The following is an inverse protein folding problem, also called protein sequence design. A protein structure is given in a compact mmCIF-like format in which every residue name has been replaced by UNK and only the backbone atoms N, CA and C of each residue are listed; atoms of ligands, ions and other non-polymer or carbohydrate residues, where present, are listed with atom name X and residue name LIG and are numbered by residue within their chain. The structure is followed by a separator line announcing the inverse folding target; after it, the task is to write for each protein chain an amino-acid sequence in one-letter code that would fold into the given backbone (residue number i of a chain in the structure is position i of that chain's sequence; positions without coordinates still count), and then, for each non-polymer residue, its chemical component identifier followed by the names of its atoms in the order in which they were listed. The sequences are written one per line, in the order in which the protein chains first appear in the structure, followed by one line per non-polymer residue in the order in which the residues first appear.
data_IF_864011394297
#
_entry.id   IF_864011394297
#
_cell.length_a   1.000
_cell.length_b   1.000
_cell.length_c   1.000
_cell.angle_alpha   90.00
_cell.angle_beta   90.00
_cell.angle_gamma   90.00
#
_symmetry.space_group_name_H-M   'P 1'
#
loop_
_entity.id
_entity.type
_entity.pdbx_description
1 polymer ?
#
# COMPACT_ATOMS: atom_id res chain seq x y z
N UNK A 1 19.17 -12.86 13.56
CA UNK A 1 19.26 -13.54 12.07
C UNK A 1 19.39 -12.76 11.24
N UNK A 2 20.25 -13.18 10.02
CA UNK A 2 20.21 -12.52 8.66
C UNK A 2 19.34 -12.91 7.75
N UNK A 3 18.87 -12.74 6.80
CA UNK A 3 17.27 -13.19 5.74
C UNK A 3 18.32 -12.99 4.60
N UNK A 4 18.68 -14.00 3.73
CA UNK A 4 18.45 -13.67 2.30
C UNK A 4 17.65 -12.45 1.61
N UNK A 5 17.92 -12.15 0.30
CA UNK A 5 16.99 -11.62 -0.90
C UNK A 5 15.92 -12.68 -1.09
N UNK A 6 14.93 -12.24 -0.99
CA UNK A 6 13.37 -12.93 -1.27
C UNK A 6 13.07 -13.58 0.05
N UNK A 7 13.73 -13.99 1.21
CA UNK A 7 12.86 -14.49 2.59
C UNK A 7 12.56 -13.79 3.41
N UNK A 8 11.40 -14.23 4.06
CA UNK A 8 10.69 -14.05 4.80
C UNK A 8 10.44 -14.93 5.81
N UNK A 9 10.24 -14.51 6.98
CA UNK A 9 10.00 -15.60 8.24
C UNK A 9 8.32 -16.08 7.89
N UNK A 10 7.44 -15.54 7.28
CA UNK A 10 6.14 -15.66 6.90
C UNK A 10 6.21 -16.85 5.73
N UNK A 11 5.35 -18.13 5.86
CA UNK A 11 4.74 -18.57 4.98
C UNK A 11 4.38 -18.04 3.54
N UNK A 12 5.35 -18.17 2.82
CA UNK A 12 5.56 -17.46 1.21
C UNK A 12 4.15 -18.08 0.29
N UNK A 13 3.50 -17.16 0.02
CA UNK A 13 2.10 -17.53 -1.03
C UNK A 13 2.60 -17.50 -2.65
N UNK A 14 3.44 -16.10 -2.72
CA UNK A 14 3.56 -16.04 -3.91
C UNK A 14 4.45 -15.45 -4.35
N UNK A 15 5.38 -15.22 -5.23
CA UNK A 15 7.19 -14.51 -5.41
C UNK A 15 7.28 -14.19 -6.59
N UNK A 16 7.58 -12.87 -7.21
CA UNK A 16 7.79 -12.82 -8.61
C UNK A 16 9.01 -11.75 -8.35
N UNK A 17 9.69 -12.27 -9.29
CA UNK A 17 11.09 -11.18 -9.06
C UNK A 17 12.46 -11.12 -10.32
N UNK A 18 12.84 -10.24 -10.37
CA UNK A 18 13.92 -9.73 -11.41
C UNK A 18 14.86 -9.95 -10.60
N UNK A 19 16.11 -9.51 -11.71
CA UNK A 19 17.65 -9.25 -10.97
C UNK A 19 17.72 -8.34 -9.69
N UNK A 20 17.22 -7.57 -10.01
CA UNK A 20 16.64 -6.07 -8.79
C UNK A 20 15.82 -5.92 -8.12
N UNK A 21 15.02 -6.34 -8.31
CA UNK A 21 13.47 -5.88 -8.13
C UNK A 21 12.74 -7.29 -7.44
N UNK A 22 12.18 -7.67 -5.88
CA UNK A 22 11.40 -9.07 -6.19
C UNK A 22 10.01 -8.32 -5.35
N UNK A 23 8.88 -9.40 -5.87
CA UNK A 23 7.68 -9.32 -4.66
C UNK A 23 7.29 -10.36 -4.22
N UNK A 24 7.12 -10.49 -3.05
CA UNK A 24 7.13 -11.38 -2.32
C UNK A 24 5.83 -11.01 -1.21
N UNK A 25 4.83 -12.17 -1.49
CA UNK A 25 3.43 -12.68 -0.91
C UNK A 25 3.60 -13.32 0.09
N UNK A 26 3.41 -12.51 1.67
CA UNK A 26 3.46 -13.87 2.98
C UNK A 26 2.42 -13.40 4.05
N UNK A 27 2.03 -15.05 4.28
CA UNK A 27 0.92 -14.91 5.54
C UNK A 27 1.63 -15.27 6.71
N UNK A 28 0.95 -14.87 7.65
CA UNK A 28 1.63 -14.97 8.76
C UNK A 28 0.58 -15.18 10.19
N UNK A 29 0.73 -16.87 10.47
CA UNK A 29 -0.11 -17.60 11.31
C UNK A 29 -0.80 -16.21 12.81
N UNK A 30 -2.20 -16.56 13.10
CA UNK A 30 -2.51 -15.61 14.22
C UNK A 30 -1.26 -15.60 15.69
N UNK A 31 -1.23 -14.89 16.41
CA UNK A 31 0.01 -14.68 17.25
C UNK A 31 1.18 -15.26 16.94
N UNK A 32 1.50 -15.23 15.84
CA UNK A 32 3.04 -15.26 14.79
C UNK A 32 3.91 -14.39 16.23
N UNK A 33 5.07 -14.84 16.71
CA UNK A 33 6.16 -13.96 17.17
C UNK A 33 7.71 -14.34 16.73
N UNK A 34 7.90 -13.26 15.42
CA UNK A 34 9.31 -13.81 14.93
C UNK A 34 10.18 -13.47 15.39
N UNK A 35 11.14 -13.97 15.74
CA UNK A 35 12.67 -13.24 16.26
C UNK A 35 12.98 -12.24 16.07
N UNK A 36 14.14 -12.14 16.30
CA UNK A 36 15.04 -11.01 15.74
C UNK A 36 15.80 -11.38 15.12
N UNK A 37 15.36 -10.33 13.66
CA UNK A 37 16.05 -10.61 12.59
C UNK A 37 16.13 -9.15 11.77
N UNK A 38 17.14 -9.66 10.79
CA UNK A 38 17.40 -8.39 9.74
C UNK A 38 17.48 -8.70 8.19
N UNK A 39 17.13 -7.80 6.94
CA UNK A 39 17.41 -8.14 5.56
C UNK A 39 18.70 -7.80 4.84
N UNK A 40 18.91 -8.22 4.18
CA UNK A 40 20.23 -8.00 3.25
C UNK A 40 19.94 -6.77 2.52
N UNK A 41 18.83 -6.59 2.15
CA UNK A 41 17.91 -5.70 1.11
C UNK A 41 17.24 -4.63 1.43
N UNK A 42 17.11 -3.59 1.39
CA UNK A 42 15.85 -2.83 1.39
C UNK A 42 14.70 -3.12 0.67
N UNK A 43 13.60 -2.84 1.98
CA UNK A 43 11.87 -3.53 1.59
C UNK A 43 10.76 -2.45 1.68
N UNK A 44 9.89 -2.46 0.95
CA UNK A 44 8.92 -2.10 1.51
C UNK A 44 8.02 -2.88 2.14
N UNK A 45 7.65 -3.09 2.93
CA UNK A 45 6.14 -4.04 3.66
C UNK A 45 4.69 -3.08 3.22
N UNK A 46 3.96 -3.76 2.61
CA UNK A 46 2.51 -3.40 2.89
C UNK A 46 1.65 -3.89 3.80
N UNK A 47 1.18 -4.15 4.18
CA UNK A 47 0.17 -4.89 5.45
C UNK A 47 -0.91 -5.04 4.70
N UNK A 48 -1.45 -5.77 4.28
CA UNK A 48 -3.06 -6.17 3.07
C UNK A 48 -4.03 -6.23 4.06
N UNK A 49 -3.60 -7.14 5.36
CA UNK A 49 -4.98 -7.76 6.59
C UNK A 49 -4.44 -7.87 7.25
N UNK A 50 -4.98 -7.79 8.22
CA UNK A 50 -4.64 -8.16 9.59
C UNK A 50 -3.30 -6.98 10.54
N UNK A 51 -2.62 -7.41 10.94
CA UNK A 51 -1.43 -6.41 11.45
C UNK A 51 0.15 -7.02 12.89
N UNK A 52 0.97 -6.50 12.26
CA UNK A 52 1.93 -6.42 14.05
C UNK A 52 2.14 -5.40 13.88
N UNK A 53 2.79 -5.69 15.27
CA UNK A 53 3.54 -4.80 16.30
C UNK A 53 5.13 -5.42 15.95
N UNK A 54 5.76 -4.05 15.70
CA UNK A 54 7.28 -4.49 15.34
C UNK A 54 8.02 -3.43 16.23
N UNK A 55 9.06 -4.30 16.60
CA UNK A 55 10.33 -3.45 17.36
C UNK A 55 11.59 -3.50 17.18
N UNK A 56 11.97 -2.26 17.02
CA UNK A 56 12.77 -1.67 16.30
C UNK A 56 13.98 -0.94 16.92
N UNK A 57 15.29 -0.83 17.52
CA UNK A 57 15.73 -0.13 18.26
C UNK A 57 15.39 0.22 19.64
N UNK A 58 14.82 -0.34 20.36
CA UNK A 58 14.17 -0.54 21.64
C UNK A 58 12.54 0.38 21.67
N UNK A 59 11.75 0.86 20.04
CA UNK A 59 11.05 1.59 20.11
C UNK A 59 9.92 0.12 19.31
N UNK A 60 8.36 0.31 19.81
CA UNK A 60 7.67 -0.10 19.59
C UNK A 60 6.89 0.47 18.58
N UNK A 61 6.41 -0.62 17.52
CA UNK A 61 5.35 0.42 16.31
C UNK A 61 4.51 -0.29 16.19
N UNK A 62 3.07 0.33 15.63
CA UNK A 62 2.15 -0.47 14.95
C UNK A 62 1.98 -0.53 13.89
N UNK A 63 1.91 -1.70 13.32
CA UNK A 63 1.40 -1.77 11.60
C UNK A 63 0.03 -2.48 11.48
N UNK A 64 -0.94 -2.11 11.61
CA UNK A 64 -2.63 -2.45 11.38
C UNK A 64 -2.40 -2.66 9.50
N UNK A 65 -3.88 -2.97 9.61
CA UNK A 65 -3.58 -3.77 7.34
C UNK A 65 -3.48 -1.63 7.19
N UNK A 66 -3.27 -1.81 5.72
CA UNK A 66 -3.15 -0.56 5.29
C UNK A 66 -2.21 0.54 5.55
N UNK A 67 -1.17 -0.28 6.04
CA UNK A 67 -0.07 0.60 6.61
C UNK A 67 1.11 -0.20 5.66
N UNK A 68 2.25 0.76 5.08
CA UNK A 68 3.96 0.80 4.45
C UNK A 68 4.42 0.82 5.56
N UNK A 69 5.58 0.01 5.64
CA UNK A 69 6.62 0.00 6.43
C UNK A 69 7.49 0.46 5.04
N UNK A 70 8.72 1.03 5.40
CA UNK A 70 9.99 1.26 4.56
C UNK A 70 11.09 0.83 5.45
N UNK A 71 11.94 0.02 4.84
CA UNK A 71 12.93 -0.71 5.73
C UNK A 71 14.25 -0.26 4.63
N UNK A 72 15.34 1.24 4.95
CA UNK A 72 16.34 0.99 4.02
C UNK A 72 17.53 0.65 4.45
N UNK A 73 17.45 0.10 5.61
CA UNK A 73 18.55 -0.48 6.74
C UNK A 73 18.85 -2.06 6.81
N UNK A 74 20.19 -2.01 7.04
CA UNK A 74 20.08 -3.56 7.95
C UNK A 74 20.47 -3.57 9.75
N UNK A 75 19.00 -2.70 9.77
CA UNK A 75 18.51 -3.00 11.31
C UNK A 75 17.75 -4.30 11.76
N UNK A 76 18.08 -4.47 12.64
CA UNK A 76 17.43 -5.60 13.08
C UNK A 76 16.55 -5.46 13.56
N UNK A 77 14.91 -5.93 13.63
CA UNK A 77 13.66 -5.93 14.19
C UNK A 77 12.97 -7.35 14.69
N UNK A 78 12.20 -6.96 15.44
CA UNK A 78 11.24 -7.86 15.29
C UNK A 78 9.64 -7.85 15.52
N UNK A 79 8.93 -8.84 15.12
CA UNK A 79 7.62 -8.84 14.74
C UNK A 79 6.38 -9.14 15.37
N UNK A 80 5.41 -9.23 16.17
CA UNK A 80 4.61 -9.88 16.84
C UNK A 80 3.09 -9.62 16.07
N UNK A 81 2.75 -10.78 15.30
CA UNK A 81 0.91 -10.63 14.51
C UNK A 81 -0.12 -10.76 15.31
N UNK A 82 -1.39 -10.05 15.57
CA UNK A 82 -2.29 -10.25 16.32
C UNK A 82 -3.01 -11.51 15.63
N UNK A 83 -3.93 -11.22 17.00
CA UNK A 83 -5.18 -12.95 17.18
C UNK A 83 -5.48 -12.82 14.79
N UNK A 84 -5.51 -12.00 14.83
CA UNK A 84 -5.70 -12.24 13.36
C UNK A 84 -4.75 -12.43 12.40
N UNK A 85 -3.73 -13.18 12.90
CA UNK A 85 -2.41 -13.49 12.03
C UNK A 85 -1.96 -11.64 11.07
N UNK A 86 -1.39 -12.03 9.83
CA UNK A 86 -1.02 -11.10 8.93
C UNK A 86 -0.88 -11.64 7.65
N UNK A 87 -1.25 -10.53 6.59
CA UNK A 87 -0.52 -10.75 5.25
C UNK A 87 -0.37 -9.68 4.78
N UNK A 88 1.02 -9.68 4.27
CA UNK A 88 2.18 -8.98 4.02
C UNK A 88 2.60 -9.37 2.41
N UNK A 89 2.67 -7.59 1.62
CA UNK A 89 3.29 -7.72 0.30
C UNK A 89 4.24 -6.91 0.53
N UNK A 90 6.01 -8.00 0.45
CA UNK A 90 6.96 -7.02 0.40
C UNK A 90 7.27 -6.88 -1.14
N UNK A 91 8.06 -5.42 -1.25
CA UNK A 91 8.38 -4.63 -2.07
C UNK A 91 10.07 -4.73 -1.76
N UNK A 92 10.83 -5.70 -2.11
CA UNK A 92 12.59 -5.91 -1.67
C UNK A 92 13.16 -5.31 -3.27
N UNK A 93 13.78 -4.81 -3.34
CA UNK A 93 14.81 -4.22 -3.98
C UNK A 93 16.26 -3.91 -4.05
N UNK A 94 17.54 -4.48 -4.88
CA UNK A 94 19.16 -4.36 -4.72
C UNK A 94 18.87 -2.63 -4.10
N UNK A 95 19.92 -2.70 -3.57
CA UNK A 95 20.44 -1.10 -2.94
C UNK A 95 21.00 -0.13 -3.67
N UNK A 96 21.91 -0.62 -4.86
CA UNK A 96 22.39 0.04 -5.70
C UNK A 96 20.97 0.22 -6.87
N UNK A 97 19.85 -0.29 -7.01
CA UNK A 97 19.62 -0.12 -7.79
C UNK A 97 18.55 0.74 -7.46
N UNK A 98 17.94 0.67 -5.65
CA UNK A 98 17.34 1.81 -5.11
C UNK A 98 17.89 3.18 -5.09
N UNK A 99 19.27 3.20 -5.03
CA UNK A 99 20.24 4.77 -4.92
C UNK A 99 19.96 5.06 -6.27
N UNK A 100 20.23 4.60 -7.06
CA UNK A 100 20.28 5.53 -8.73
C UNK A 100 18.93 5.97 -9.11
N UNK A 101 17.87 5.81 -8.39
CA UNK A 101 16.50 6.11 -8.65
C UNK A 101 15.72 6.73 -7.76
N UNK A 102 16.28 6.55 -6.08
CA UNK A 102 15.60 7.37 -5.07
C UNK A 102 16.62 8.59 -5.05
N UNK A 103 15.52 9.62 -4.52
CA UNK A 103 16.43 10.97 -4.23
C UNK A 103 17.23 10.62 -3.01
N UNK A 104 18.66 11.38 -2.90
CA UNK A 104 19.55 11.38 -1.26
C UNK A 104 18.66 11.47 -0.35
N UNK A 105 17.72 12.07 -0.22
CA UNK A 105 16.39 12.22 1.43
C UNK A 105 16.26 11.43 1.77
N UNK A 106 16.01 10.14 1.04
CA UNK A 106 15.36 9.13 1.36
C UNK A 106 16.88 7.94 2.12
N UNK A 107 18.18 8.11 1.41
CA UNK A 107 18.82 7.33 2.15
C UNK A 107 19.40 7.79 3.54
N UNK A 108 18.79 8.44 4.48
CA UNK A 108 18.90 8.63 5.53
C UNK A 108 17.90 8.31 6.17
N UNK A 109 16.78 7.86 5.76
CA UNK A 109 15.80 7.14 6.25
C UNK A 109 15.80 5.49 7.12
N UNK A 110 16.24 5.24 7.85
CA UNK A 110 16.38 3.55 8.47
C UNK A 110 15.13 3.28 8.41
N UNK A 111 14.01 4.15 9.14
CA UNK A 111 12.39 3.07 8.65
C UNK A 111 11.48 4.71 8.62
N UNK A 112 10.56 4.37 7.85
CA UNK A 112 9.70 5.07 7.48
C UNK A 112 7.98 4.57 7.39
N UNK A 113 7.10 4.91 8.11
CA UNK A 113 5.76 4.14 7.69
C UNK A 113 4.72 5.08 7.20
N UNK A 114 3.55 4.75 6.79
CA UNK A 114 2.42 5.88 5.96
C UNK A 114 1.62 4.88 5.90
N UNK A 115 0.00 5.59 5.73
CA UNK A 115 -0.75 4.69 5.31
C UNK A 115 -0.82 4.66 3.79
N UNK A 116 -0.95 3.14 3.41
CA UNK A 116 -1.08 3.00 1.90
C UNK A 116 -1.75 3.62 1.27
N UNK A 117 -2.98 4.32 1.61
CA UNK A 117 -3.93 4.85 0.72
C UNK A 117 -4.14 5.42 -0.63
N UNK A 118 -2.96 5.69 -0.78
CA UNK A 118 -2.55 6.51 -2.05
C UNK A 118 -2.13 5.22 -3.40
N UNK A 119 -1.45 4.34 -2.21
CA UNK A 119 -0.47 3.60 -3.01
C UNK A 119 -1.30 2.10 -3.22
N UNK A 120 -2.17 2.43 -2.99
CA UNK A 120 -2.86 0.49 -2.99
C UNK A 120 -3.48 1.07 -4.53
N UNK A 121 -3.73 1.64 -5.72
CA UNK A 121 -3.68 1.32 -6.89
C UNK A 121 -2.56 1.04 -7.52
N UNK A 122 -1.14 1.71 -7.15
CA UNK A 122 -0.11 1.43 -7.59
C UNK A 122 0.32 -0.32 -7.27
N UNK A 123 0.24 -0.59 -5.59
CA UNK A 123 0.42 -1.92 -5.58
C UNK A 123 -0.07 -2.92 -6.13
N UNK A 124 -1.60 -2.42 -6.15
CA UNK A 124 -2.66 -3.77 -6.44
C UNK A 124 -1.67 -3.71 -8.03
N UNK A 125 -1.57 -2.98 -9.07
CA UNK A 125 -0.80 -3.59 -10.28
C UNK A 125 0.16 -3.96 -10.18
N UNK A 126 1.39 -4.14 -9.15
CA UNK A 126 2.19 -4.59 -8.93
C UNK A 126 1.65 -6.03 -8.82
N UNK A 127 0.80 -6.05 -7.87
CA UNK A 127 0.08 -7.43 -7.02
C UNK A 127 -0.50 -8.73 -8.28
N UNK A 128 -0.86 -7.52 -9.37
CA UNK A 128 -1.33 -8.09 -10.84
C UNK A 128 -0.50 -8.86 -11.69
N UNK A 129 0.91 -8.09 -11.84
CA UNK A 129 1.86 -9.55 -11.89
C UNK A 129 2.13 -10.53 -11.49
N UNK A 130 1.94 -10.72 -10.31
CA UNK A 130 2.03 -12.67 -9.97
C UNK A 130 0.90 -12.89 -10.46
N UNK A 131 0.01 -12.08 -10.96
CA UNK A 131 -1.70 -13.35 -11.42
C UNK A 131 -0.84 -13.24 -13.19
N UNK A 132 -0.45 -12.13 -13.62
CA UNK A 132 -0.10 -12.32 -14.84
C UNK A 132 1.24 -13.37 -15.28
N UNK A 133 2.58 -12.87 -14.39
CA UNK A 133 3.18 -14.06 -15.43
C UNK A 133 3.48 -14.84 -14.64
N UNK A 134 2.61 -16.27 -13.64
CA UNK A 134 2.68 -17.09 -13.17
C UNK A 134 3.67 -17.46 -12.14
N UNK A 135 4.21 -16.50 -11.89
CA UNK A 135 5.88 -16.52 -11.01
C UNK A 135 6.96 -16.18 -12.18
N UNK A 136 6.76 -15.74 -13.07
CA UNK A 136 8.23 -15.75 -14.17
C UNK A 136 7.94 -14.35 -15.15
N UNK A 137 8.77 -13.92 -15.41
CA UNK A 137 8.39 -12.72 -16.57
C UNK A 137 9.23 -13.20 -17.64
N UNK A 138 8.82 -13.87 -18.40
CA UNK A 138 9.13 -14.16 -20.04
C UNK A 138 10.13 -13.44 -20.66
N UNK A 139 10.12 -11.72 -20.68
CA UNK A 139 11.06 -11.12 -21.50
C UNK A 139 11.63 -10.11 -21.11
N UNK A 140 12.17 -9.56 -21.46
CA UNK A 140 12.88 -8.08 -21.06
C UNK A 140 12.25 -7.01 -21.29
N UNK A 141 11.18 -6.98 -21.46
CA UNK A 141 10.16 -5.77 -21.74
C UNK A 141 8.68 -6.06 -20.85
N UNK A 142 8.62 -7.29 -20.36
CA UNK A 142 8.04 -7.52 -18.98
C UNK A 142 9.12 -7.23 -17.69
N UNK A 143 9.96 -7.52 -17.98
CA UNK A 143 10.73 -7.03 -16.68
C UNK A 143 11.05 -5.92 -16.56
N UNK A 144 11.41 -4.68 -17.35
CA UNK A 144 11.34 -3.84 -17.74
C UNK A 144 10.09 -3.16 -16.83
N UNK A 145 9.03 -3.33 -17.70
CA UNK A 145 8.17 -3.08 -17.52
C UNK A 145 7.45 -3.01 -15.69
N UNK A 146 7.41 -4.27 -15.54
CA UNK A 146 7.60 -4.40 -13.96
C UNK A 146 8.44 -4.04 -13.04
N UNK A 147 9.30 -3.36 -12.98
CA UNK A 147 10.58 -2.30 -12.62
C UNK A 147 9.77 -1.04 -12.57
N UNK A 148 9.73 -0.58 -13.64
CA UNK A 148 8.57 1.04 -14.13
C UNK A 148 7.99 0.87 -13.07
N UNK A 149 6.82 -0.23 -13.02
CA UNK A 149 5.69 0.09 -12.26
C UNK A 149 6.18 -0.31 -10.83
N UNK A 150 7.02 -0.74 -10.21
CA UNK A 150 7.82 -0.91 -8.94
C UNK A 150 8.34 1.04 -8.77
N UNK A 151 8.78 1.47 -9.55
CA UNK A 151 9.44 2.64 -9.62
C UNK A 151 8.18 3.66 -9.55
N UNK A 152 7.29 3.42 -10.33
CA UNK A 152 5.90 4.17 -10.15
C UNK A 152 5.43 4.33 -8.54
N UNK A 153 5.39 2.93 -7.85
CA UNK A 153 4.85 2.70 -6.65
C UNK A 153 6.16 3.51 -5.88
N UNK A 154 7.59 3.43 -6.05
CA UNK A 154 8.13 3.80 -4.82
C UNK A 154 8.18 5.61 -4.75
N UNK A 155 8.41 6.19 -5.91
CA UNK A 155 7.89 7.49 -6.11
C UNK A 155 6.89 8.40 -5.59
N UNK A 156 5.61 7.38 -5.42
CA UNK A 156 4.42 7.51 -5.57
C UNK A 156 4.37 7.50 -3.92
N UNK A 157 5.11 7.44 -3.16
CA UNK A 157 5.14 7.14 -1.61
C UNK A 157 5.88 8.86 -0.92
N UNK A 158 6.84 8.95 -1.96
CA UNK A 158 7.47 10.41 -1.61
C UNK A 158 6.15 11.50 -1.50
N UNK A 159 6.14 12.29 -1.05
CA UNK A 159 5.72 13.87 -0.69
C UNK A 159 6.61 14.49 -1.71
N UNK A 160 5.89 15.13 -2.42
CA UNK A 160 6.18 16.02 -3.79
C UNK A 160 6.91 16.77 -2.96
N UNK A 161 8.31 16.91 -3.78
CA UNK A 161 8.73 18.94 -3.22
C UNK A 161 7.96 19.74 -3.14
N UNK A 162 8.33 20.99 -2.35
CA UNK A 162 7.53 21.87 -2.07
C UNK A 162 7.60 22.85 -3.56
N UNK A 163 6.88 23.73 -3.74
CA UNK A 163 7.55 24.63 -5.03
C UNK A 163 8.71 25.28 -5.04
N UNK A 164 9.95 25.32 -3.68
CA UNK A 164 10.61 25.60 -3.39
C UNK A 164 12.10 24.59 -4.14
N UNK A 165 11.81 23.41 -4.60
CA UNK A 165 12.51 22.34 -4.93
C UNK A 165 13.14 21.66 -3.46
N UNK A 166 12.77 22.21 -2.23
CA UNK A 166 13.20 21.34 -1.00
C UNK A 166 12.67 20.10 -1.01
N UNK A 167 13.40 19.06 -1.16
CA UNK A 167 12.95 17.69 -1.10
C UNK A 167 11.76 18.03 0.79
N UNK A 168 10.60 17.72 0.27
CA UNK A 168 9.71 17.57 1.51
C UNK A 168 10.25 17.06 2.55
N UNK A 169 10.57 17.35 4.12
CA UNK A 169 11.54 16.52 4.74
C UNK A 169 10.43 15.12 4.67
N UNK A 170 11.18 14.13 5.24
CA UNK A 170 10.17 12.78 4.91
C UNK A 170 9.28 13.04 6.63
N UNK A 171 7.84 12.59 5.42
CA UNK A 171 6.69 13.15 6.31
C UNK A 171 7.33 12.47 8.18
N UNK A 172 7.48 13.56 9.08
CA UNK A 172 7.74 13.61 10.09
C UNK A 172 6.56 12.63 10.76
N UNK A 173 6.96 11.41 11.75
CA UNK A 173 6.31 11.20 12.87
C UNK A 173 4.89 12.65 13.15
N UNK A 174 3.98 12.16 12.70
CA UNK A 174 2.82 13.49 12.55
C UNK A 174 3.10 14.19 13.83
N UNK A 175 3.90 15.11 13.93
CA UNK A 175 4.39 16.38 14.91
C UNK A 175 3.58 17.83 14.97
N UNK A 176 2.36 17.98 13.42
CA UNK A 176 1.59 18.61 13.80
C UNK A 176 0.31 18.01 13.98
N UNK A 177 0.09 18.39 15.09
CA UNK A 177 -1.54 17.93 15.89
C UNK A 177 -2.32 18.19 14.91
N UNK A 178 -3.05 17.05 14.18
CA UNK A 178 -3.80 16.76 13.44
C UNK A 178 -5.22 17.94 14.16
N UNK A 179 -6.08 18.57 13.04
CA UNK A 179 -7.11 19.22 13.90
C UNK A 179 -8.34 18.24 14.20
N UNK A 180 -8.88 18.44 14.88
CA UNK A 180 -10.03 17.57 15.62
C UNK A 180 -10.97 16.95 14.41
N UNK A 181 -11.12 18.15 13.90
CA UNK A 181 -12.44 17.80 12.55
C UNK A 181 -11.08 16.45 11.43
N UNK A 182 -10.53 16.83 11.49
CA UNK A 182 -9.52 15.70 10.04
C UNK A 182 -9.48 13.98 10.29
N UNK A 183 -9.14 13.83 11.69
CA UNK A 183 -9.65 12.48 12.28
C UNK A 183 -10.72 11.79 11.58
N UNK A 184 -12.40 12.55 12.21
CA UNK A 184 -13.46 12.52 11.86
C UNK A 184 -13.76 12.52 10.14
N UNK A 185 -12.97 12.96 9.56
CA UNK A 185 -13.01 13.30 8.26
C UNK A 185 -12.43 12.33 7.28
N UNK A 186 -11.42 11.58 8.09
CA UNK A 186 -10.64 10.67 7.17
C UNK A 186 -11.41 9.23 7.28
N UNK A 187 -12.19 9.08 8.49
CA UNK A 187 -12.75 8.03 8.82
C UNK A 187 -14.08 7.82 8.76
N UNK A 188 -14.51 8.96 7.69
CA UNK A 188 -16.10 9.07 7.09
C UNK A 188 -15.50 9.10 5.84
N UNK A 189 -14.43 9.33 5.30
CA UNK A 189 -14.02 9.19 3.93
C UNK A 189 -13.63 7.94 3.78
N UNK A 190 -12.88 7.10 4.81
CA UNK A 190 -12.87 5.37 4.69
C UNK A 190 -13.94 4.52 4.93
N UNK A 191 -15.06 5.02 5.56
CA UNK A 191 -15.88 4.33 6.51
C UNK A 191 -16.73 3.73 4.87
N UNK A 192 -18.12 4.53 5.26
CA UNK A 192 -19.39 3.68 4.11
C UNK A 192 -19.07 3.92 3.07
N UNK A 193 -18.62 3.02 2.24
CA UNK A 193 -18.50 3.68 0.70
C UNK A 193 -19.20 3.01 -0.26
N UNK A 194 -20.94 2.44 0.27
CA UNK A 194 -21.80 2.03 -0.65
C UNK A 194 -22.35 3.60 -0.90
N UNK A 195 -22.45 4.47 -0.23
CA UNK A 195 -22.88 6.38 -0.06
C UNK A 195 -22.07 6.64 -0.63
N UNK A 196 -22.80 7.44 -2.14
CA UNK A 196 -22.61 8.60 -3.03
C UNK A 196 -22.11 9.90 -2.06
N UNK A 197 -21.72 10.06 -0.71
CA UNK A 197 -21.26 10.93 -0.40
C UNK A 197 -20.28 11.71 -1.14
N UNK A 198 -20.53 12.97 -1.19
CA UNK A 198 -19.42 13.66 -1.33
C UNK A 198 -18.50 14.69 -1.02
N UNK A 199 -17.25 14.86 -1.22
CA UNK A 199 -16.44 15.49 -0.27
C UNK A 199 -16.92 16.99 0.26
N UNK A 200 -17.70 17.43 0.10
CA UNK A 200 -18.42 18.78 0.38
C UNK A 200 -19.74 18.35 1.32
N UNK A 201 -20.25 17.16 1.27
CA UNK A 201 -21.10 16.41 2.47
C UNK A 201 -20.44 15.91 3.63
N UNK A 202 -19.11 15.84 3.60
CA UNK A 202 -18.14 15.19 4.53
C UNK A 202 -17.61 16.05 5.33
N UNK A 203 -17.17 17.58 4.65
CA UNK A 203 -16.73 18.94 4.99
C UNK A 203 -17.80 19.56 6.01
N UNK A 204 -18.84 19.11 5.43
CA UNK A 204 -19.91 19.78 6.04
C UNK A 204 -20.34 19.56 7.20
N UNK A 205 -20.80 17.98 7.25
CA UNK A 205 -20.80 17.18 8.48
C UNK A 205 -19.71 17.32 9.46
N UNK A 206 -18.12 17.68 9.12
CA UNK A 206 -17.03 18.15 10.10
C UNK A 206 -16.93 19.64 10.55
N UNK A 207 -18.07 20.42 9.69
CA UNK A 207 -17.56 21.71 10.59
C UNK A 207 -16.64 22.65 9.63
N UNK A 208 -16.73 22.31 8.19
CA UNK A 208 -15.43 22.38 7.54
C UNK A 208 -15.93 22.87 6.01
N UNK A 209 -14.68 23.93 5.53
CA UNK A 209 -15.45 24.44 3.83
C UNK A 209 -14.63 23.21 3.29
N UNK A 210 -14.78 23.05 2.27
CA UNK A 210 -14.77 21.64 1.19
C UNK A 210 -13.58 21.85 0.67
N UNK A 211 -13.12 23.70 0.54
CA UNK A 211 -11.79 23.99 -0.15
C UNK A 211 -10.77 23.46 0.98
N UNK A 212 -11.22 23.75 1.85
CA UNK A 212 -10.10 23.82 3.09
C UNK A 212 -9.82 22.40 3.16
N UNK A 213 -10.54 21.17 3.61
CA UNK A 213 -10.73 19.69 3.54
C UNK A 213 -9.62 19.65 2.16
N UNK A 214 -10.16 19.83 1.37
CA UNK A 214 -9.62 19.41 -0.28
C UNK A 214 -7.98 19.95 -0.25
N UNK A 215 -7.40 21.22 0.11
CA UNK A 215 -6.12 21.78 0.59
C UNK A 215 -5.87 20.86 1.44
N UNK A 216 -6.09 20.22 2.63
CA UNK A 216 -5.53 19.31 3.53
C UNK A 216 -5.29 18.20 3.11
N UNK A 217 -6.31 17.50 2.02
CA UNK A 217 -6.01 16.09 1.59
C UNK A 217 -4.22 16.15 0.44
N UNK A 218 -4.84 17.40 -0.30
CA UNK A 218 -3.80 16.83 -1.12
C UNK A 218 -2.30 17.39 -0.40
N UNK A 219 -2.46 18.34 0.55
CA UNK A 219 -1.02 18.58 1.56
C UNK A 219 -0.68 17.32 2.16
N UNK A 220 -1.75 16.37 2.96
CA UNK A 220 -1.07 15.38 3.03
C UNK A 220 -0.97 14.42 2.66
N UNK A 221 -1.69 13.87 1.32
CA UNK A 221 -2.30 12.86 0.58
C UNK A 221 -1.36 12.76 -0.94
N UNK A 222 -1.02 14.03 -1.32
CA UNK A 222 -0.67 14.29 -2.63
C UNK A 222 -1.66 14.12 -3.46
N UNK A 223 -3.15 13.79 -3.29
CA UNK A 223 -4.61 13.76 -3.84
C UNK A 223 -5.68 14.03 -3.67
N UNK A 224 -6.32 14.25 -4.46
CA UNK A 224 -8.30 14.99 -3.96
C UNK A 224 -8.63 13.81 -3.27
N UNK A 225 -9.57 13.80 -2.19
CA UNK A 225 -10.34 13.16 -1.32
C UNK A 225 -11.19 12.39 -1.99
N UNK A 226 -11.96 12.46 -3.35
CA UNK A 226 -12.02 11.97 -4.05
C UNK A 226 -11.61 10.86 -4.82
N UNK A 227 -10.57 11.18 -5.03
CA UNK A 227 -9.29 10.08 -5.73
C UNK A 227 -8.70 9.22 -4.34
N UNK A 228 -8.77 9.61 -3.09
CA UNK A 228 -8.38 8.43 -2.16
C UNK A 228 -9.47 7.81 -2.46
N UNK A 229 -10.46 8.04 -2.16
CA UNK A 229 -12.20 7.19 -2.02
C UNK A 229 -12.36 6.20 -3.29
N UNK A 230 -12.12 7.01 -4.22
CA UNK A 230 -11.93 6.01 -5.03
C UNK A 230 -10.89 4.60 -5.65
N UNK A 231 -10.14 5.38 -5.02
CA UNK A 231 -8.57 4.27 -4.70
C UNK A 231 -8.94 3.21 -3.22
N UNK A 232 -9.64 3.77 -2.55
CA UNK A 232 -10.29 2.26 -1.70
C UNK A 232 -11.34 1.83 -1.94
N UNK A 233 -11.84 2.36 -2.50
CA UNK A 233 -13.22 1.69 -3.46
C UNK A 233 -12.69 0.64 -4.11
N UNK A 234 -11.71 0.36 -4.85
CA UNK A 234 -11.19 -0.60 -5.98
C UNK A 234 -10.29 -1.44 -4.77
N UNK A 235 -9.65 -0.71 -3.77
CA UNK A 235 -8.94 -1.77 -2.65
C UNK A 235 -9.60 -2.37 -1.99
N UNK A 236 -10.79 -2.17 -1.26
CA UNK A 236 -11.93 -2.72 -0.52
C UNK A 236 -12.66 -4.35 -1.86
N UNK A 237 -12.76 -3.59 -2.90
CA UNK A 237 -13.10 -4.60 -3.67
C UNK A 237 -12.19 -5.60 -4.26
N UNK A 238 -11.11 -5.50 -4.26
CA UNK A 238 -10.09 -6.43 -4.55
C UNK A 238 -9.38 -7.41 -3.35
N UNK A 239 -9.51 -6.78 -2.09
CA UNK A 239 -10.08 -7.23 -1.19
C UNK A 239 -11.29 -8.87 -1.02
N UNK A 240 -12.28 -8.14 -1.50
CA UNK A 240 -13.50 -8.81 -1.51
C UNK A 240 -13.33 -10.43 -2.81
N UNK A 241 -12.82 -10.11 -3.88
CA UNK A 241 -12.70 -10.82 -4.61
C UNK A 241 -12.01 -11.70 -4.33
N UNK A 242 -10.43 -11.41 -3.40
CA UNK A 242 -10.03 -12.71 -3.16
C UNK A 242 -11.06 -13.97 -1.65
N UNK A 243 -11.31 -12.81 -0.71
CA UNK A 243 -11.61 -13.35 0.04
C UNK A 243 -13.37 -13.91 0.46
N UNK A 244 -14.36 -13.40 -1.24
CA UNK A 244 -15.64 -13.91 -0.83
C UNK A 244 -15.61 -14.74 -1.78
N UNK A 245 -16.95 -15.29 -1.83
CA UNK A 245 -17.91 -15.84 -3.47
C UNK A 245 -18.84 -14.98 -3.52
N UNK A 246 -18.58 -13.77 -2.80
CA UNK A 246 -19.69 -12.89 -3.88
C UNK A 246 -19.85 -12.23 -5.14
N UNK A 247 -20.60 -12.08 -6.25
CA UNK A 247 -20.57 -11.89 -7.15
C UNK A 247 -20.45 -9.88 -7.53
N UNK A 248 -19.95 -9.76 -8.62
CA UNK A 248 -19.33 -8.95 -9.16
C UNK A 248 -20.32 -7.82 -8.91
N UNK A 249 -21.34 -8.31 -9.39
CA UNK A 249 -22.70 -7.18 -9.35
C UNK A 249 -22.75 -6.82 -7.64
N UNK A 250 -22.83 -7.85 -7.08
CA UNK A 250 -23.05 -7.37 -5.28
C UNK A 250 -21.99 -6.49 -5.07
N UNK A 251 -20.78 -6.97 -5.36
CA UNK A 251 -19.51 -6.29 -4.95
C UNK A 251 -19.68 -4.58 -5.14
N UNK A 252 -19.59 -4.40 -6.49
CA UNK A 252 -19.99 -3.36 -7.58
C UNK A 252 -21.11 -2.33 -6.37
N UNK A 253 -22.16 -2.87 -6.37
CA UNK A 253 -23.34 -2.47 -5.21
C UNK A 253 -23.00 -1.99 -3.87
N UNK A 254 -22.31 -2.67 -3.33
CA UNK A 254 -21.98 -2.55 -1.61
C UNK A 254 -20.84 -1.42 -1.54
N UNK A 255 -20.14 -1.06 -2.81
CA UNK A 255 -18.72 -0.28 -2.81
C UNK A 255 -19.38 1.25 -3.55
N UNK A 256 -20.84 0.96 -4.11
CA UNK A 256 -21.23 2.69 -4.53
C UNK A 256 -21.24 2.15 -5.65
N UNK A 257 -20.70 1.90 -6.91
CA UNK A 257 -20.10 1.94 -7.93
C UNK A 257 -21.75 1.86 -8.73
N UNK A 258 -22.02 2.88 -10.06
CA UNK A 258 -23.30 2.57 -10.28
C UNK A 258 -24.20 1.26 -11.35
N UNK A 259 -23.02 0.60 -11.75
CA UNK A 259 -23.30 -0.86 -12.00
C UNK A 259 -22.09 -1.50 -12.19
N UNK A 260 -22.03 -2.85 -12.69
CA UNK A 260 -21.34 -4.16 -12.68
C UNK A 260 -19.81 -3.51 -13.82
N UNK A 261 -20.30 -2.91 -15.04
CA UNK A 261 -19.72 -2.67 -15.94
C UNK A 261 -18.80 -1.24 -15.50
N UNK A 262 -19.40 -0.22 -14.53
CA UNK A 262 -19.04 0.96 -14.31
C UNK A 262 -18.05 0.23 -13.49
N UNK A 263 -18.32 -0.46 -12.55
CA UNK A 263 -16.96 -1.38 -11.54
C UNK A 263 -16.22 -1.79 -12.24
N UNK A 264 -16.29 -2.66 -13.30
CA UNK A 264 -15.25 -3.48 -14.00
C UNK A 264 -14.40 -2.47 -15.01
N UNK A 265 -15.06 -1.59 -15.44
CA UNK A 265 -14.02 -0.06 -16.25
C UNK A 265 -13.05 0.84 -15.38
N UNK A 266 -13.63 0.98 -13.81
CA UNK A 266 -12.58 0.92 -13.14
C UNK A 266 -11.45 0.30 -12.40
N UNK A 267 -12.39 -0.90 -11.73
CA UNK A 267 -11.34 -1.40 -11.30
C UNK A 267 -10.11 -1.82 -12.87
N UNK A 268 -10.32 -2.54 -14.16
CA UNK A 268 -9.63 -2.74 -15.02
C UNK A 268 -8.19 -1.97 -15.09
N UNK A 269 -8.88 -0.82 -15.23
CA UNK A 269 -8.25 0.88 -15.26
C UNK A 269 -7.17 0.97 -13.94
N UNK A 270 -7.50 0.80 -13.01
CA UNK A 270 -6.90 0.63 -11.65
C UNK A 270 -5.62 0.00 -11.54
N UNK A 271 -5.75 -1.33 -11.49
CA UNK A 271 -5.48 -2.53 -11.57
C UNK A 271 -4.77 -3.36 -12.85
N UNK A 272 -5.21 -2.89 -14.16
CA UNK A 272 -4.63 -3.33 -15.23
C UNK A 272 -5.05 -4.77 -16.01
N UNK A 273 -5.77 -5.54 -14.93
CA UNK A 273 -7.20 -6.60 -15.52
C UNK A 273 -8.58 -6.78 -14.72
N UNK A 274 -9.00 -7.26 -15.45
CA UNK A 274 -10.64 -7.37 -15.03
C UNK A 274 -10.55 -8.38 -13.77
N UNK A 275 -11.47 -7.75 -13.07
CA UNK A 275 -12.00 -8.10 -12.05
C UNK A 275 -12.47 -9.60 -11.72
N UNK A 276 -12.81 -10.10 -13.15
CA UNK A 276 -12.90 -11.77 -12.49
C UNK A 276 -11.77 -12.60 -12.98
N UNK A 277 -10.68 -11.91 -13.85
CA UNK A 277 -9.17 -12.52 -13.71
C UNK A 277 -8.90 -11.98 -12.74
N UNK A 278 -8.61 -10.96 -11.95
CA UNK A 278 -8.10 -10.73 -10.59
C UNK A 278 -8.68 -12.27 -9.78
N UNK A 279 -10.10 -12.40 -9.73
CA UNK A 279 -10.43 -13.21 -8.71
C UNK A 279 -9.67 -15.09 -9.23
N UNK A 280 -9.82 -15.00 -10.48
CA UNK A 280 -9.30 -16.34 -10.62
C UNK A 280 -7.90 -16.53 -10.61
N UNK A 281 -7.59 -15.63 -11.30
CA UNK A 281 -5.29 -15.73 -10.64
C UNK A 281 -4.95 -15.65 -9.44
N UNK A 282 -5.77 -14.67 -8.52
CA UNK A 282 -5.25 -14.73 -7.51
C UNK A 282 -5.77 -15.12 -6.25
N UNK A 283 -7.02 -15.89 -5.98
CA UNK A 283 -8.08 -16.91 -4.92
C UNK A 283 -7.32 -18.23 -5.04
#
# INVERSE_FOLDING_TARGET
MELSAGSYLGRTIRQLATRDVALIESRYAPGAALPEHRHDRPYLCFVMAGGFDEQVGGREFRCPADTVVLHLGERSHRDRFGAGGGRCLNLEADASWLADRLPASLNRIDRWQTSAMLSWGRLRRLHAWMARSRGELDDAGQRRQFEDDAMELLRGLHPAPDANGAAAAPAQPIAEALPDWWLACEQRLAGDLSQRRTVAATARLAGVRADRLGRWFMKRHGCTAAAARRARRIEVAAQRLLETGQSLAAIAGELGFCDQAHFTRVFSRAIGISPARYRSQLR
#
